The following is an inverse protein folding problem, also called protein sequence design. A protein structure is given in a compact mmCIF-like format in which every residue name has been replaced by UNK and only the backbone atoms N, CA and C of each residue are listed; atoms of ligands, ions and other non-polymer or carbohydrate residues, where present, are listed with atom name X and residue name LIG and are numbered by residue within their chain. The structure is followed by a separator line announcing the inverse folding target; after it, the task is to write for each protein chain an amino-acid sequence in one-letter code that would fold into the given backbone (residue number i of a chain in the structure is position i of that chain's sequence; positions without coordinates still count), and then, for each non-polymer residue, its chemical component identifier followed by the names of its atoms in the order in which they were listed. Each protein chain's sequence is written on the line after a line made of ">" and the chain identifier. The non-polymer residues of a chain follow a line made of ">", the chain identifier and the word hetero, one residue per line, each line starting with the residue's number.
data_IF_901327308028
#
_entry.id   IF_901327308028
#
_cell.length_a   1.000
_cell.length_b   1.000
_cell.length_c   1.000
_cell.angle_alpha   90.00
_cell.angle_beta   90.00
_cell.angle_gamma   90.00
#
_symmetry.space_group_name_H-M   'P 1'
#
loop_
_entity.id
_entity.type
_entity.pdbx_description
1 polymer ?
#
# COMPACT_ATOMS: atom_id res chain seq x y z
N UNK A 1 18.34 3.74 1.14
CA UNK A 1 17.64 4.26 2.36
C UNK A 1 19.13 4.65 2.87
N UNK A 2 19.99 3.26 3.35
CA UNK A 2 20.47 4.07 4.43
C UNK A 2 21.56 4.69 3.81
N UNK A 3 22.07 5.12 2.43
CA UNK A 3 23.14 5.97 1.88
C UNK A 3 22.64 7.35 2.55
N UNK A 4 21.63 7.60 1.93
CA UNK A 4 20.17 8.88 2.64
C UNK A 4 20.75 9.37 3.93
N UNK A 5 20.20 7.99 4.83
CA UNK A 5 20.77 8.10 6.14
C UNK A 5 22.16 8.54 6.64
N UNK A 6 23.05 8.16 6.09
CA UNK A 6 24.35 8.41 6.43
C UNK A 6 24.79 10.01 5.97
N UNK A 7 24.55 10.14 4.85
CA UNK A 7 24.94 11.92 4.38
C UNK A 7 24.00 12.94 4.97
N UNK A 8 22.71 12.28 5.43
CA UNK A 8 21.75 13.75 5.87
C UNK A 8 21.71 13.20 7.32
N UNK A 9 21.65 12.47 8.34
CA UNK A 9 21.87 12.11 9.59
C UNK A 9 20.35 11.14 9.59
N UNK A 10 19.55 11.51 9.36
CA UNK A 10 18.10 10.08 9.29
C UNK A 10 17.49 10.07 7.62
N UNK A 11 16.82 9.01 7.43
CA UNK A 11 16.09 8.92 7.03
C UNK A 11 14.79 8.24 7.61
N UNK A 12 14.24 9.57 6.33
CA UNK A 12 12.64 9.67 6.62
C UNK A 12 11.71 8.95 5.65
N UNK A 13 10.47 8.56 6.47
CA UNK A 13 9.55 7.75 5.15
C UNK A 13 9.82 5.93 5.18
N UNK A 14 8.74 5.64 4.54
CA UNK A 14 9.02 4.10 4.10
C UNK A 14 9.22 4.14 3.02
N UNK A 15 9.94 2.54 1.87
CA UNK A 15 9.47 2.22 0.62
C UNK A 15 9.20 0.96 0.72
N UNK A 16 8.16 0.42 0.01
CA UNK A 16 7.82 -1.36 -0.33
C UNK A 16 8.94 -1.59 -1.74
N UNK A 17 9.03 -2.59 -1.95
CA UNK A 17 9.53 -3.21 -2.70
C UNK A 17 9.18 -4.92 -2.92
N UNK A 18 8.71 -4.66 -4.66
CA UNK A 18 8.32 -6.07 -5.11
C UNK A 18 9.51 -6.85 -5.06
N UNK A 19 9.87 -8.16 -4.97
CA UNK A 19 11.22 -8.36 -5.17
C UNK A 19 10.89 -9.89 -5.98
N UNK A 20 10.73 -10.00 -7.28
CA UNK A 20 10.56 -11.58 -7.45
C UNK A 20 11.38 -11.91 -8.44
N UNK A 21 11.44 -13.27 -8.97
CA UNK A 21 12.16 -14.47 -9.55
C UNK A 21 11.16 -15.25 -10.17
N UNK A 22 11.63 -16.02 -11.47
CA UNK A 22 10.74 -17.26 -12.06
C UNK A 22 9.75 -18.22 -10.85
N UNK A 23 10.71 -18.56 -9.81
CA UNK A 23 10.16 -19.18 -8.67
C UNK A 23 9.28 -18.80 -8.02
N UNK A 24 9.62 -17.26 -7.11
CA UNK A 24 9.11 -16.89 -6.36
C UNK A 24 8.72 -15.34 -6.21
N UNK A 25 7.97 -14.83 -5.40
CA UNK A 25 7.66 -13.54 -5.32
C UNK A 25 7.90 -13.03 -3.65
N UNK A 26 8.30 -11.50 -3.62
CA UNK A 26 8.20 -10.91 -1.53
C UNK A 26 7.93 -9.94 -2.23
N UNK A 27 7.15 -9.11 -0.78
CA UNK A 27 6.97 -8.09 -0.68
C UNK A 27 8.13 -7.71 0.57
N UNK A 28 8.58 -6.71 0.50
CA UNK A 28 9.34 -5.90 1.37
C UNK A 28 8.73 -4.63 1.58
N UNK A 29 8.85 -4.17 3.04
CA UNK A 29 8.70 -2.70 3.33
C UNK A 29 9.71 -2.63 4.56
N UNK A 30 10.29 -1.37 4.33
CA UNK A 30 11.05 -0.82 5.37
C UNK A 30 10.79 0.66 5.62
N UNK A 31 11.28 1.27 6.94
CA UNK A 31 11.27 2.29 7.65
C UNK A 31 12.20 2.60 8.10
N UNK A 32 12.73 3.94 7.92
CA UNK A 32 13.52 4.56 8.25
C UNK A 32 13.23 4.71 9.95
N UNK A 33 14.51 4.77 10.65
CA UNK A 33 14.83 5.03 12.08
C UNK A 33 14.20 6.42 12.53
N UNK A 34 14.48 7.33 11.66
CA UNK A 34 14.28 8.81 11.67
C UNK A 34 15.51 9.80 12.13
N UNK A 35 15.25 10.94 12.71
CA UNK A 35 16.30 11.78 12.84
C UNK A 35 17.05 11.04 14.23
N UNK A 36 18.88 11.26 14.12
CA UNK A 36 19.09 10.83 14.83
C UNK A 36 19.84 9.52 15.20
N UNK A 37 18.88 8.56 13.98
CA UNK A 37 19.44 7.10 14.25
C UNK A 37 19.73 6.52 12.93
N UNK A 38 20.82 6.03 12.56
CA UNK A 38 21.25 5.10 11.19
C UNK A 38 20.61 3.88 10.61
N UNK A 39 20.41 4.12 9.41
CA UNK A 39 19.44 2.26 9.18
C UNK A 39 17.95 2.53 9.10
N UNK A 40 17.56 1.26 8.75
CA UNK A 40 15.83 1.13 8.95
C UNK A 40 15.78 -0.10 9.27
N UNK A 41 14.12 -0.15 10.04
CA UNK A 41 13.98 -1.50 9.95
C UNK A 41 12.96 -2.46 9.05
N UNK A 42 13.26 -3.40 8.33
CA UNK A 42 12.36 -3.68 7.76
C UNK A 42 11.91 -5.50 7.81
N UNK A 43 10.72 -6.07 7.10
CA UNK A 43 10.16 -7.35 7.15
C UNK A 43 10.34 -7.46 5.80
N UNK A 44 10.33 -8.59 5.23
CA UNK A 44 9.87 -9.16 4.05
C UNK A 44 9.49 -10.42 4.22
N UNK A 45 7.76 -10.56 3.48
CA UNK A 45 7.35 -12.02 3.33
C UNK A 45 6.87 -12.21 1.45
N UNK A 46 7.04 -14.00 1.75
CA UNK A 46 7.02 -14.50 0.67
C UNK A 46 5.49 -14.23 0.39
N UNK A 47 5.18 -14.10 -1.10
CA UNK A 47 3.88 -14.35 -1.63
C UNK A 47 3.22 -15.78 -2.13
N UNK A 48 2.44 -16.46 -1.57
CA UNK A 48 1.86 -17.45 -1.92
C UNK A 48 1.91 -17.90 -3.89
N UNK A 49 1.96 -18.36 -4.07
CA UNK A 49 2.55 -18.55 -5.66
C UNK A 49 1.11 -18.72 -6.10
N UNK A 50 0.13 -19.23 -5.65
CA UNK A 50 -1.48 -19.04 -6.48
C UNK A 50 -2.03 -17.58 -6.01
N UNK A 51 -1.25 -16.32 -5.19
CA UNK A 51 -1.81 -15.16 -4.78
C UNK A 51 -1.40 -14.23 -5.90
N UNK A 52 -2.12 -12.99 -5.71
CA UNK A 52 -1.95 -11.47 -6.42
C UNK A 52 -1.89 -10.43 -4.86
N UNK A 53 -0.91 -9.75 -4.73
CA UNK A 53 -0.53 -9.24 -3.88
C UNK A 53 -0.22 -7.29 -4.63
N UNK A 54 -0.98 -6.62 -3.60
CA UNK A 54 -0.64 -5.14 -4.25
C UNK A 54 -0.18 -4.04 -2.88
N UNK A 55 0.24 -3.02 -3.35
CA UNK A 55 0.72 -1.83 -2.73
C UNK A 55 0.81 -0.40 -2.85
N UNK A 56 0.34 0.34 -2.28
CA UNK A 56 0.34 1.75 -2.77
C UNK A 56 0.70 2.90 -1.78
N UNK A 57 1.92 3.30 -1.69
CA UNK A 57 2.23 4.79 -0.37
C UNK A 57 1.67 3.85 0.82
N UNK A 58 1.98 2.55 1.26
CA UNK A 58 0.97 2.44 2.43
C UNK A 58 1.98 1.07 3.23
N UNK A 59 2.52 1.35 3.89
CA UNK A 59 2.43 -0.53 4.41
C UNK A 59 1.24 -0.76 5.03
N UNK A 60 1.83 -2.57 4.42
CA UNK A 60 0.47 -3.40 4.99
C UNK A 60 0.81 -4.89 5.37
N UNK A 61 2.47 -5.07 5.57
CA UNK A 61 2.50 -5.72 6.14
C UNK A 61 2.14 -5.95 8.04
N UNK A 62 1.00 -6.86 8.50
CA UNK A 62 0.20 -6.48 9.82
C UNK A 62 1.42 -7.84 10.86
N UNK A 63 1.00 -8.34 11.53
CA UNK A 63 1.43 -9.41 11.94
C UNK A 63 1.69 -10.86 10.90
N UNK A 64 3.36 -11.48 11.21
CA UNK A 64 4.06 -12.45 10.60
C UNK A 64 4.72 -13.43 11.65
N UNK A 65 4.86 -14.59 10.97
CA UNK A 65 5.19 -15.49 11.94
C UNK A 65 6.55 -15.72 11.91
N UNK A 66 7.69 -14.57 13.00
CA UNK A 66 8.57 -14.94 13.15
C UNK A 66 9.50 -16.26 12.99
N UNK A 67 8.85 -17.32 13.30
CA UNK A 67 9.25 -18.45 13.54
C UNK A 67 9.83 -19.35 11.48
N UNK A 68 8.90 -18.79 10.67
CA UNK A 68 8.93 -19.21 9.24
C UNK A 68 9.90 -18.56 8.62
N UNK A 69 11.28 -18.89 8.71
CA UNK A 69 12.29 -18.97 8.30
C UNK A 69 12.45 -18.53 6.76
N UNK A 70 11.34 -19.85 6.60
CA UNK A 70 11.31 -20.08 4.98
C UNK A 70 10.29 -18.71 3.88
N UNK A 71 9.90 -18.10 4.96
CA UNK A 71 8.87 -17.13 3.85
C UNK A 71 8.74 -15.72 4.44
N UNK A 72 9.39 -15.50 5.67
CA UNK A 72 9.53 -14.49 6.80
C UNK A 72 10.88 -14.16 7.15
N UNK A 73 11.59 -13.11 6.56
CA UNK A 73 12.91 -11.99 6.83
C UNK A 73 12.33 -10.91 7.35
N UNK A 74 13.23 -10.38 8.53
CA UNK A 74 13.44 -8.98 8.85
C UNK A 74 14.10 -8.92 9.94
N UNK A 75 14.40 -7.33 9.92
CA UNK A 75 15.75 -6.65 10.74
C UNK A 75 15.63 -7.39 12.33
N UNK A 76 16.71 -7.36 12.86
CA UNK A 76 16.98 -8.11 13.82
C UNK A 76 16.64 -7.21 15.39
N UNK A 77 16.41 -5.57 14.79
CA UNK A 77 15.69 -4.85 15.76
C UNK A 77 14.13 -4.38 15.27
N UNK A 78 13.95 -4.94 14.58
CA UNK A 78 12.33 -4.90 14.12
C UNK A 78 11.40 -4.50 15.17
N UNK A 79 11.68 -5.35 15.87
CA UNK A 79 10.37 -5.50 17.12
C UNK A 79 10.94 -4.60 18.48
N UNK A 80 12.28 -4.63 18.77
CA UNK A 80 12.68 -3.96 19.97
C UNK A 80 12.94 -3.07 19.35
N UNK A 81 13.49 -1.94 18.14
CA UNK A 81 13.61 -0.68 18.00
C UNK A 81 11.23 0.13 18.39
N UNK A 82 10.86 -0.75 17.50
CA UNK A 82 8.93 -0.26 18.14
C UNK A 82 8.92 -0.30 19.56
N UNK A 83 9.51 -0.80 20.51
CA UNK A 83 9.49 -0.78 21.84
C UNK A 83 10.34 0.35 22.27
N UNK A 84 11.08 0.26 22.35
CA UNK A 84 12.10 1.49 22.43
C UNK A 84 11.25 2.77 22.09
N UNK A 85 10.72 2.69 21.35
CA UNK A 85 10.19 4.10 20.67
C UNK A 85 8.65 4.40 21.43
N UNK A 86 7.96 3.19 21.97
CA UNK A 86 6.68 3.25 22.68
C UNK A 86 5.72 2.85 22.17
N UNK A 87 6.14 2.20 20.47
CA UNK A 87 4.95 2.44 19.34
C UNK A 87 4.21 0.36 19.56
N UNK A 88 5.09 0.15 20.58
CA UNK A 88 4.81 -1.31 20.25
C UNK A 88 4.97 -1.75 21.74
N UNK A 89 3.84 -2.53 22.87
CA UNK A 89 4.14 -3.54 24.30
C UNK A 89 3.86 -4.52 24.45
N UNK A 90 3.44 -5.44 23.29
CA UNK A 90 2.55 -6.50 23.18
C UNK A 90 3.69 -7.71 23.36
N UNK A 91 3.15 -8.92 23.02
CA UNK A 91 4.19 -10.15 22.96
C UNK A 91 4.03 -9.94 21.51
N UNK A 92 6.02 -10.54 21.22
CA UNK A 92 6.23 -10.80 19.71
C UNK A 92 5.63 -11.06 18.75
N UNK A 93 4.94 -12.12 19.36
CA UNK A 93 3.76 -12.71 18.29
C UNK A 93 2.86 -12.02 17.88
N UNK A 94 2.03 -10.61 18.97
CA UNK A 94 1.02 -9.76 18.15
C UNK A 94 1.89 -8.77 17.26
N UNK A 95 3.08 -8.64 17.52
CA UNK A 95 3.65 -7.66 16.53
C UNK A 95 2.92 -7.61 15.14
N UNK A 96 2.52 -6.45 15.05
CA UNK A 96 1.86 -6.25 14.07
C UNK A 96 3.19 -5.06 13.24
N UNK A 97 4.12 -4.98 12.30
CA UNK A 97 4.57 -3.81 11.28
C UNK A 97 4.25 -2.71 10.72
N UNK A 98 2.80 -2.71 10.12
CA UNK A 98 1.89 -2.07 10.03
C UNK A 98 1.93 -1.10 11.28
N UNK A 99 1.04 -1.48 11.88
CA UNK A 99 0.29 -0.75 13.37
C UNK A 99 1.18 0.10 13.61
N UNK A 100 2.68 -0.29 13.84
CA UNK A 100 3.74 -0.12 14.96
C UNK A 100 4.01 0.82 14.21
N UNK A 101 4.28 0.98 12.59
CA UNK A 101 5.58 2.05 12.04
C UNK A 101 4.76 2.97 10.94
N UNK A 102 4.06 2.59 10.44
CA UNK A 102 2.75 3.06 9.35
C UNK A 102 1.07 3.12 9.70
N UNK A 103 0.63 3.00 10.80
CA UNK A 103 -0.98 2.90 11.18
C UNK A 103 -1.69 3.94 10.24
N UNK A 104 -2.40 3.05 8.92
CA UNK A 104 -3.03 3.52 7.83
C UNK A 104 -3.93 4.65 8.93
N UNK A 105 -3.95 5.72 8.65
CA UNK A 105 -5.32 6.76 8.91
C UNK A 105 -6.02 7.05 7.61
N UNK A 106 -6.34 7.96 7.56
CA UNK A 106 -7.55 8.72 6.69
C UNK A 106 -6.97 8.30 5.65
N UNK A 107 -5.79 9.08 5.54
CA UNK A 107 -5.07 9.14 4.28
C UNK A 107 -4.57 8.17 3.67
N UNK A 108 -3.81 7.35 4.95
CA UNK A 108 -3.59 5.95 4.40
C UNK A 108 -4.58 5.13 3.99
N UNK A 109 -5.70 4.86 3.81
CA UNK A 109 -6.95 4.44 3.96
C UNK A 109 -7.26 4.81 2.34
N UNK A 110 -8.08 6.15 2.47
CA UNK A 110 -8.33 6.59 1.48
C UNK A 110 -7.67 6.85 0.08
N UNK A 111 -6.46 6.83 0.16
CA UNK A 111 -5.22 7.42 -1.30
C UNK A 111 -4.33 6.29 -1.29
N UNK A 112 -4.08 5.12 -0.34
CA UNK A 112 -3.39 3.84 -0.74
C UNK A 112 -4.13 2.92 -0.96
N UNK A 113 -4.90 2.24 0.25
CA UNK A 113 -5.66 1.25 0.12
C UNK A 113 -6.73 0.78 -0.55
N UNK A 114 -7.35 2.23 -0.62
CA UNK A 114 -8.05 1.98 -1.77
C UNK A 114 -7.98 1.68 -3.61
N UNK A 115 -6.58 2.16 -3.95
CA UNK A 115 -6.20 1.69 -5.25
C UNK A 115 -5.72 0.16 -5.40
N UNK A 116 -5.02 -0.17 -3.38
CA UNK A 116 -4.97 -1.49 -3.36
C UNK A 116 -6.55 -2.62 -3.33
N UNK A 117 -7.38 -1.48 -2.93
CA UNK A 117 -8.80 -2.19 -2.97
C UNK A 117 -9.16 -2.19 -4.81
N UNK A 118 -9.60 -1.68 -4.89
CA UNK A 118 -9.45 -1.25 -6.86
C UNK A 118 -8.51 -2.32 -7.73
N UNK A 119 -7.29 -2.61 -7.42
CA UNK A 119 -6.32 -3.80 -8.14
C UNK A 119 -7.14 -5.18 -7.55
N UNK A 120 -7.54 -4.99 -6.63
CA UNK A 120 -7.70 -6.68 -5.96
C UNK A 120 -9.60 -6.93 -6.57
N UNK A 121 -10.29 -5.85 -6.24
CA UNK A 121 -11.28 -6.09 -6.86
C UNK A 121 -11.58 -6.37 -8.67
N UNK A 122 -10.60 -5.69 -9.15
CA UNK A 122 -10.56 -6.60 -10.64
C UNK A 122 -10.28 -8.00 -10.85
N UNK A 123 -9.86 -8.72 -9.66
CA UNK A 123 -9.77 -10.32 -9.87
C UNK A 123 -10.27 -11.16 -8.52
N UNK A 124 -11.13 -10.38 -8.05
CA UNK A 124 -12.07 -10.96 -6.80
C UNK A 124 -13.65 -10.42 -6.46
N UNK A 125 -14.42 -11.43 -6.48
CA UNK A 125 -15.83 -10.70 -6.36
C UNK A 125 -15.76 -10.56 -4.81
N UNK A 126 -15.09 -10.80 -3.73
CA UNK A 126 -15.25 -10.70 -2.32
C UNK A 126 -14.56 -9.27 -2.05
N UNK A 127 -14.53 -8.36 -2.51
CA UNK A 127 -13.67 -7.20 -2.55
C UNK A 127 -15.13 -6.29 -1.42
N UNK A 128 -16.14 -6.27 -1.82
CA UNK A 128 -17.09 -4.92 -0.97
C UNK A 128 -17.06 -5.05 0.34
N UNK A 129 -16.72 -6.30 0.77
CA UNK A 129 -16.51 -6.52 2.18
C UNK A 129 -15.62 -5.30 2.75
N UNK A 130 -14.84 -5.47 2.10
CA UNK A 130 -13.08 -4.65 2.13
C UNK A 130 -13.52 -2.96 1.92
N UNK A 131 -14.66 -2.58 1.10
CA UNK A 131 -15.15 -1.60 0.56
C UNK A 131 -15.19 -0.29 2.35
N UNK A 132 -15.45 -0.44 3.30
CA UNK A 132 -15.91 -0.15 4.46
C UNK A 132 -14.29 1.01 4.78
N UNK A 133 -13.55 -0.10 5.11
CA UNK A 133 -11.69 -0.05 5.45
C UNK A 133 -11.12 0.93 4.00
N UNK A 134 -11.62 0.54 3.19
CA UNK A 134 -10.70 1.33 1.97
C UNK A 134 -11.62 3.21 1.62
N UNK A 135 -12.52 3.06 2.04
CA UNK A 135 -13.24 4.39 2.49
C UNK A 135 -12.71 4.97 3.47
N UNK A 136 -12.05 4.69 4.29
CA UNK A 136 -11.41 5.23 5.33
C UNK A 136 -12.49 5.79 6.53
N UNK A 137 -13.76 5.77 6.21
CA UNK A 137 -14.92 6.08 7.60
C UNK A 137 -15.00 5.37 8.67
N UNK A 138 -14.80 4.38 8.32
CA UNK A 138 -15.14 2.77 9.44
C UNK A 138 -13.96 3.14 10.17
N UNK A 139 -13.78 2.81 11.98
CA UNK A 139 -12.89 3.10 12.55
C UNK A 139 -11.90 1.67 12.31
N UNK A 140 -13.08 0.56 12.60
CA UNK A 140 -13.10 -0.98 13.17
C UNK A 140 -13.42 -1.60 12.04
N UNK A 141 -13.34 -0.94 10.57
CA UNK A 141 -13.89 -1.82 9.66
C UNK A 141 -12.30 -2.83 9.14
N UNK A 142 -12.64 -4.10 9.03
CA UNK A 142 -11.97 -5.13 8.41
C UNK A 142 -10.93 -4.83 7.84
N UNK A 143 -10.01 -4.84 7.70
CA UNK A 143 -8.92 -4.65 6.95
C UNK A 143 -8.11 -5.24 5.69
N UNK A 144 -7.97 -5.12 4.77
CA UNK A 144 -8.32 -6.03 3.60
C UNK A 144 -6.14 -6.86 4.30
N UNK A 145 -6.61 -8.35 3.51
CA UNK A 145 -5.98 -9.03 3.26
C UNK A 145 -4.50 -8.68 2.55
N UNK A 146 -3.14 -9.48 2.84
CA UNK A 146 -1.98 -8.58 2.44
C UNK A 146 -1.90 -9.18 0.80
N UNK A 147 -2.41 -10.52 0.56
CA UNK A 147 -2.93 -10.57 -0.98
C UNK A 147 -4.08 -11.54 -1.03
N UNK A 148 -4.35 -11.69 -1.92
CA UNK A 148 -6.17 -12.25 -2.53
C UNK A 148 -5.05 -13.79 -3.68
N UNK A 149 -6.49 -14.21 -3.31
CA UNK A 149 -6.54 -15.64 -4.70
C UNK A 149 -7.55 -15.39 -5.52
N UNK A 150 -6.79 -14.64 -7.05
CA UNK A 150 -7.62 -14.62 -8.21
C UNK A 150 -8.50 -15.48 -8.47
N UNK A 151 -9.87 -14.98 -9.05
CA UNK A 151 -10.65 -16.30 -9.28
C UNK A 151 -10.52 -16.30 -11.01
N UNK A 152 -9.26 -16.04 -11.40
CA UNK A 152 -9.17 -15.84 -12.39
C UNK A 152 -7.63 -16.12 -12.84
N UNK A 153 -7.29 -16.55 -13.98
CA UNK A 153 -5.54 -16.27 -14.02
C UNK A 153 -5.31 -14.92 -14.66
N UNK A 154 -4.09 -13.86 -14.01
CA UNK A 154 -4.00 -12.73 -14.45
C UNK A 154 -3.23 -12.58 -15.95
N UNK A 155 -3.15 -12.02 -16.66
CA UNK A 155 -2.38 -11.91 -17.95
C UNK A 155 -1.57 -10.78 -17.40
N UNK A 156 -0.56 -10.26 -18.54
CA UNK A 156 -0.04 -9.58 -18.87
C UNK A 156 -0.75 -7.96 -19.31
N UNK A 157 -2.06 -8.08 -19.79
CA UNK A 157 -2.90 -7.30 -20.33
C UNK A 157 -3.66 -6.39 -19.23
N UNK A 158 -4.44 -7.84 -18.28
CA UNK A 158 -5.10 -7.36 -17.67
C UNK A 158 -4.38 -6.24 -16.22
N UNK A 159 -2.74 -6.52 -15.62
CA UNK A 159 -2.10 -5.56 -15.62
C UNK A 159 -1.65 -4.14 -15.98
N UNK A 160 -1.79 -4.39 -17.25
CA UNK A 160 -1.35 -2.89 -18.36
C UNK A 160 -3.20 -2.17 -17.98
N UNK A 161 -4.21 -2.95 -17.98
CA UNK A 161 -5.57 -2.23 -17.41
C UNK A 161 -5.91 -1.47 -16.20
N UNK A 162 -5.07 -2.61 -15.24
CA UNK A 162 -4.87 -1.27 -13.91
C UNK A 162 -4.34 -0.56 -13.90
N UNK A 163 -3.24 -0.36 -14.66
CA UNK A 163 -2.04 0.28 -14.49
C UNK A 163 -3.14 1.57 -14.85
N UNK A 164 -4.03 1.67 -15.34
CA UNK A 164 -5.18 2.81 -16.04
C UNK A 164 -6.19 3.10 -15.38
N UNK A 165 -6.62 2.12 -14.17
CA UNK A 165 -7.80 2.65 -13.71
C UNK A 165 -8.08 3.62 -12.70
N UNK A 166 -9.03 4.23 -12.94
CA UNK A 166 -9.42 5.97 -12.66
C UNK A 166 -10.71 5.47 -11.53
N UNK A 167 -10.68 4.24 -11.16
CA UNK A 167 -12.18 3.37 -10.56
C UNK A 167 -12.98 3.54 -11.28
N UNK A 168 -13.02 3.32 -12.66
CA UNK A 168 -14.56 3.66 -13.03
C UNK A 168 -15.56 2.48 -12.51
N UNK A 169 -16.47 2.61 -12.48
CA UNK A 169 -17.51 1.56 -12.25
C UNK A 169 -17.60 1.12 -10.51
N UNK A 170 -16.90 2.37 -9.95
CA UNK A 170 -16.40 1.41 -8.16
C UNK A 170 -17.66 3.00 -7.55
N UNK A 171 -17.49 2.85 -6.34
CA UNK A 171 -17.94 4.01 -5.49
C UNK A 171 -17.14 5.61 -5.54
N UNK A 172 -15.67 5.22 -5.99
CA UNK A 172 -14.40 6.00 -6.02
C UNK A 172 -14.48 6.75 -7.70
N UNK A 173 -15.31 6.33 -8.38
CA UNK A 173 -15.29 6.92 -9.64
C UNK A 173 -15.00 8.31 -9.91
N UNK A 174 -13.59 8.79 -10.64
CA UNK A 174 -13.21 10.29 -10.80
C UNK A 174 -14.29 10.60 -11.98
N UNK A 175 -14.90 9.62 -12.78
CA UNK A 175 -15.78 10.06 -14.35
C UNK A 175 -17.46 10.50 -13.29
N UNK A 176 -17.50 10.32 -11.92
CA UNK A 176 -19.07 10.84 -11.56
C UNK A 176 -18.94 11.57 -10.39
N UNK A 177 -17.48 11.83 -10.15
CA UNK A 177 -17.85 12.76 -8.83
C UNK A 177 -18.08 14.22 -9.27
N UNK A 178 -18.04 15.41 -7.78
CA UNK A 178 -18.23 16.57 -8.42
C UNK A 178 -16.99 17.10 -9.31
N UNK A 179 -15.69 16.36 -8.92
CA UNK A 179 -14.12 16.95 -9.54
C UNK A 179 -14.51 16.57 -10.74
N UNK A 180 -15.16 15.78 -11.83
CA UNK A 180 -15.10 15.34 -13.19
C UNK A 180 -14.85 16.36 -14.14
N UNK A 181 -13.91 16.32 -15.22
CA UNK A 181 -13.79 17.21 -16.09
C UNK A 181 -15.26 17.66 -17.21
N UNK A 182 -14.81 18.32 -17.73
CA UNK A 182 -15.67 18.14 -18.93
C UNK A 182 -16.23 16.91 -19.80
N UNK A 183 -17.42 16.35 -20.51
CA UNK A 183 -17.63 14.96 -20.81
C UNK A 183 -17.31 13.67 -19.62
N UNK A 184 -17.50 13.95 -18.69
CA UNK A 184 -17.00 13.01 -17.76
C UNK A 184 -15.87 12.79 -17.45
N UNK A 185 -14.94 13.94 -17.84
CA UNK A 185 -12.94 13.02 -17.60
C UNK A 185 -12.46 13.03 -16.48
N UNK A 186 -11.65 12.09 -16.30
CA UNK A 186 -11.66 11.45 -14.58
C UNK A 186 -10.06 12.21 -14.57
N UNK A 187 -9.64 13.19 -15.57
CA UNK A 187 -8.43 13.68 -15.47
C UNK A 187 -8.34 14.76 -14.31
N UNK A 188 -7.00 15.15 -13.58
CA UNK A 188 -7.67 15.95 -12.17
C UNK A 188 -6.08 16.84 -12.98
N UNK A 189 -6.45 17.81 -13.30
CA UNK A 189 -5.98 19.21 -13.40
C UNK A 189 -5.10 19.81 -11.96
N UNK A 190 -5.91 19.73 -10.91
CA UNK A 190 -5.86 20.13 -9.49
C UNK A 190 -4.88 19.35 -8.61
N UNK A 191 -4.38 20.09 -7.80
CA UNK A 191 -3.54 18.93 -6.19
C UNK A 191 -4.92 18.42 -6.06
N UNK A 192 -4.19 17.28 -5.05
CA UNK A 192 -4.56 15.92 -4.24
C UNK A 192 -5.89 16.47 -3.19
N UNK A 193 -5.19 18.14 -2.56
CA UNK A 193 -6.25 18.36 -1.95
C UNK A 193 -6.27 19.86 -2.04
N UNK A 194 -7.57 20.47 -1.89
CA UNK A 194 -7.48 22.09 -2.38
C UNK A 194 -8.52 22.56 -1.37
N UNK A 195 -8.78 23.76 -1.43
CA UNK A 195 -9.74 24.64 -0.06
C UNK A 195 -10.69 25.42 -0.83
N UNK A 196 -12.18 25.85 -0.64
CA UNK A 196 -13.29 26.26 -1.66
C UNK A 196 -13.49 26.81 -0.13
N UNK A 197 -14.10 27.89 -0.21
CA UNK A 197 -14.73 28.49 0.91
C UNK A 197 -14.12 28.38 2.10
N UNK A 198 -12.82 28.06 2.41
CA UNK A 198 -11.98 28.11 3.75
C UNK A 198 -12.64 25.87 4.16
N UNK A 199 -13.09 25.75 3.22
CA UNK A 199 -13.49 24.06 3.58
C UNK A 199 -12.24 22.98 2.81
N UNK A 200 -11.86 22.58 3.37
CA UNK A 200 -10.73 21.38 2.32
C UNK A 200 -11.84 20.15 1.82
N UNK A 201 -10.82 20.13 0.77
CA UNK A 201 -11.61 18.64 -0.48
C UNK A 201 -10.37 18.14 -0.74
N UNK A 202 -10.65 17.08 -1.35
CA UNK A 202 -9.81 16.31 -2.09
C UNK A 202 -10.00 15.56 -3.06
N UNK A 203 -8.94 15.47 -3.94
CA UNK A 203 -9.56 14.45 -5.27
C UNK A 203 -9.32 13.20 -5.10
N UNK A 204 -10.16 11.66 -5.29
CA UNK A 204 -9.34 10.93 -5.51
C UNK A 204 -8.24 10.34 -5.84
N UNK A 205 -7.58 9.63 -5.32
CA UNK A 205 -6.27 9.16 -5.91
C UNK A 205 -5.96 7.62 -6.80
N UNK A 206 -6.55 7.72 -8.02
CA UNK A 206 -6.14 6.18 -8.55
C UNK A 206 -5.31 6.21 -8.79
N UNK A 207 -4.81 4.36 -9.52
CA UNK A 207 -3.97 4.01 -10.00
C UNK A 207 -2.74 4.59 -10.91
N UNK A 208 -4.05 5.59 -11.65
CA UNK A 208 -3.46 6.08 -13.10
C UNK A 208 -3.81 7.84 -12.88
N UNK A 209 -2.52 7.79 -11.83
CA UNK A 209 -2.36 9.61 -11.03
C UNK A 209 -1.65 10.33 -12.04
N UNK A 210 -2.18 11.51 -12.18
CA UNK A 210 -1.43 12.44 -13.27
C UNK A 210 -0.08 13.00 -13.00
N UNK A 211 0.44 12.46 -11.29
CA UNK A 211 1.86 12.57 -11.15
C UNK A 211 2.63 11.31 -12.27
N UNK A 212 1.83 10.19 -12.99
CA UNK A 212 2.56 8.77 -13.14
C UNK A 212 3.01 9.71 -14.45
N UNK A 213 4.95 9.70 -14.25
CA UNK A 213 6.08 9.28 -15.18
C UNK A 213 6.09 8.26 -16.03
N UNK A 214 5.88 7.13 -15.44
CA UNK A 214 6.31 5.85 -16.25
C UNK A 214 5.26 4.86 -15.68
N UNK A 215 4.85 3.76 -16.30
CA UNK A 215 4.63 2.76 -15.45
C UNK A 215 5.50 1.43 -16.94
N UNK A 216 5.67 -0.10 -16.06
CA UNK A 216 5.64 -0.91 -16.59
C UNK A 216 5.17 -1.95 -16.51
N UNK A 217 4.85 -3.00 -17.13
CA UNK A 217 4.80 -4.67 -16.87
C UNK A 217 5.99 -5.57 -16.81
N UNK A 218 6.58 -6.39 -16.29
CA UNK A 218 7.43 -7.13 -16.36
C UNK A 218 6.54 -9.08 -16.16
N UNK A 219 7.26 -9.40 -16.99
CA UNK A 219 7.14 -10.99 -16.88
C UNK A 219 8.24 -11.63 -16.90
N UNK A 220 8.38 -12.58 -16.00
CA UNK A 220 9.54 -13.19 -15.69
C UNK A 220 8.92 -14.82 -15.90
N UNK A 221 10.30 -15.55 -16.50
CA UNK A 221 9.88 -17.13 -17.04
C UNK A 221 11.06 -17.70 -16.80
#
# INVERSE_FOLDING_TARGET
>A
MTTLTDKYGYCSGGETFTICDPNEAWIMEMIGKGPGRKGTVWVAVRIPDDAICAHANQSRIRTFNQKDKKNVMFSKDCITFAREKGWFSGKDADFSFCEAYAYPDFSGRRFCEARVWSFFNHFSTDMERYLPYAEGKVKDAEPMPLWIKPNRKVSVQDIQECMRDHYEGTPFSLDKDPGQGVWNMPYRPTPLTYKVDGKEYFNERPTSTQQTAFSYVAQLR
#
